data_IF_665534252747
#
_entry.id   IF_665534252747
#
_cell.length_a   1.000
_cell.length_b   1.000
_cell.length_c   1.000
_cell.angle_alpha   90.00
_cell.angle_beta   90.00
_cell.angle_gamma   90.00
#
_symmetry.space_group_name_H-M   'P 1'
#
loop_
_entity.id
_entity.type
_entity.pdbx_description
1 polymer ?
#
# COMPACT_ATOMS: atom_id res chain seq x y z
N UNK A 1 -6.17 13.68 -30.12
CA UNK A 1 -6.37 12.22 -29.57
C UNK A 1 -7.22 11.87 -29.58
N UNK A 2 -7.42 10.02 -29.02
CA UNK A 2 -9.02 9.72 -28.53
C UNK A 2 -9.24 9.83 -27.00
N UNK A 3 -10.75 10.12 -27.21
CA UNK A 3 -10.89 10.24 -26.26
C UNK A 3 -10.87 9.52 -24.85
N UNK A 4 -10.90 8.14 -24.77
CA UNK A 4 -10.19 7.22 -24.19
C UNK A 4 -9.28 7.63 -23.24
N UNK A 5 -7.99 8.24 -24.43
CA UNK A 5 -6.58 8.72 -23.67
C UNK A 5 -6.70 10.06 -23.36
N UNK A 6 -7.98 10.77 -23.56
CA UNK A 6 -7.90 12.26 -23.30
C UNK A 6 -9.08 12.14 -21.68
N UNK A 7 -9.45 11.29 -21.49
CA UNK A 7 -9.99 10.33 -20.12
C UNK A 7 -8.94 10.70 -18.94
N UNK A 8 -7.41 9.36 -19.28
CA UNK A 8 -6.69 9.28 -18.47
C UNK A 8 -5.85 10.38 -18.40
N UNK A 9 -5.92 11.16 -19.09
CA UNK A 9 -4.65 12.72 -19.23
C UNK A 9 -5.42 13.45 -18.53
N UNK A 10 -7.37 13.33 -18.72
CA UNK A 10 -7.42 14.22 -17.70
C UNK A 10 -7.46 13.87 -15.94
N UNK A 11 -7.49 12.59 -15.63
CA UNK A 11 -7.59 12.27 -14.54
C UNK A 11 -5.99 12.53 -14.03
N UNK A 12 -5.35 11.84 -14.72
CA UNK A 12 -3.73 12.46 -14.39
C UNK A 12 -3.22 14.00 -14.45
N UNK A 13 -4.06 14.99 -14.67
CA UNK A 13 -3.79 16.49 -14.81
C UNK A 13 -4.82 16.72 -13.24
N UNK A 14 -5.51 15.95 -13.14
CA UNK A 14 -6.57 16.99 -12.05
C UNK A 14 -5.41 16.05 -10.66
N UNK A 15 -4.86 15.41 -10.67
CA UNK A 15 -3.59 14.87 -9.90
C UNK A 15 -2.18 15.80 -9.76
N UNK A 16 -1.93 16.24 -11.23
CA UNK A 16 -0.73 17.17 -11.31
C UNK A 16 1.04 16.42 -11.78
N UNK A 17 -0.12 15.34 -12.36
CA UNK A 17 1.19 14.45 -13.16
C UNK A 17 1.43 14.86 -14.21
N UNK A 18 0.79 15.37 -14.79
CA UNK A 18 1.13 15.43 -16.52
C UNK A 18 2.33 16.55 -16.76
N UNK A 19 3.18 15.94 -17.65
CA UNK A 19 4.22 16.62 -18.30
C UNK A 19 3.52 18.26 -19.17
N UNK A 20 4.30 19.01 -19.26
CA UNK A 20 4.00 20.13 -20.36
C UNK A 20 3.70 19.80 -21.62
N UNK A 21 4.10 18.86 -22.47
CA UNK A 21 3.83 18.20 -23.61
C UNK A 21 2.98 17.29 -23.53
N UNK A 22 2.32 16.65 -22.45
CA UNK A 22 1.05 15.92 -22.47
C UNK A 22 0.13 16.94 -22.08
N UNK A 23 0.08 18.14 -21.19
CA UNK A 23 -1.10 18.86 -21.09
C UNK A 23 -1.15 19.69 -22.21
N UNK A 24 -0.28 20.05 -23.37
CA UNK A 24 -0.42 20.85 -24.44
C UNK A 24 -1.18 19.96 -25.06
N UNK A 25 -1.12 18.71 -25.20
CA UNK A 25 -1.87 17.62 -26.00
C UNK A 25 -3.57 17.44 -25.58
N UNK A 26 -3.30 17.67 -24.80
CA UNK A 26 -4.97 17.36 -23.77
C UNK A 26 -5.57 18.82 -24.19
N UNK A 27 -5.30 19.73 -24.14
CA UNK A 27 -5.53 20.84 -24.04
C UNK A 27 -6.03 21.02 -25.77
N UNK A 28 -5.34 21.02 -26.75
CA UNK A 28 -5.94 20.66 -28.45
C UNK A 28 -7.39 19.76 -28.30
N UNK A 29 -6.86 19.04 -27.36
CA UNK A 29 -8.17 17.91 -27.84
C UNK A 29 -9.50 18.41 -26.95
N UNK A 30 -9.45 19.28 -25.52
CA UNK A 30 -10.34 19.71 -25.33
C UNK A 30 -11.10 21.06 -25.94
N UNK A 31 -10.22 21.89 -26.81
CA UNK A 31 -10.39 22.78 -27.46
C UNK A 31 -11.63 22.15 -28.96
N UNK A 32 -11.53 20.92 -29.36
CA UNK A 32 -12.74 20.78 -30.12
C UNK A 32 -13.72 19.70 -29.74
N UNK A 33 -13.42 19.06 -28.28
CA UNK A 33 -14.43 17.90 -27.28
C UNK A 33 -14.96 18.74 -26.65
N UNK A 34 -16.41 18.60 -26.23
CA UNK A 34 -17.11 19.42 -25.52
C UNK A 34 -17.49 18.34 -24.25
N UNK A 35 -17.18 17.23 -24.19
CA UNK A 35 -17.75 15.89 -23.39
C UNK A 35 -16.86 15.51 -22.47
N UNK A 36 -15.26 15.54 -23.29
CA UNK A 36 -14.11 16.14 -22.38
C UNK A 36 -13.88 17.24 -21.65
N UNK A 37 -14.33 18.09 -22.15
CA UNK A 37 -14.47 19.57 -21.30
C UNK A 37 -15.52 19.30 -20.50
N UNK A 38 -16.50 18.78 -20.44
CA UNK A 38 -17.39 18.75 -19.27
C UNK A 38 -17.00 17.27 -18.21
N UNK A 39 -16.63 16.54 -18.88
CA UNK A 39 -15.49 15.81 -17.70
C UNK A 39 -14.77 16.18 -17.02
N UNK A 40 -13.61 16.96 -17.52
CA UNK A 40 -12.85 17.70 -16.52
C UNK A 40 -13.46 18.63 -15.71
N UNK A 41 -14.16 19.29 -16.32
CA UNK A 41 -14.58 20.43 -15.05
C UNK A 41 -15.29 19.50 -13.93
N UNK A 42 -16.43 18.82 -14.24
CA UNK A 42 -16.78 17.36 -13.03
C UNK A 42 -16.13 17.07 -12.31
N UNK A 43 -14.65 16.56 -12.41
CA UNK A 43 -13.49 16.11 -11.81
C UNK A 43 -13.24 17.18 -11.16
N UNK A 44 -13.00 18.56 -11.55
CA UNK A 44 -12.05 19.56 -10.93
C UNK A 44 -13.65 20.00 -10.12
N UNK A 45 -14.71 20.07 -10.15
CA UNK A 45 -15.72 20.21 -9.12
C UNK A 45 -15.46 19.39 -7.87
N UNK A 46 -15.54 18.13 -8.11
CA UNK A 46 -15.38 17.12 -7.44
C UNK A 46 -13.96 17.30 -6.17
N UNK A 47 -12.58 17.43 -6.87
CA UNK A 47 -11.62 17.54 -5.97
C UNK A 47 -11.46 18.77 -5.61
N UNK A 48 -12.15 19.58 -5.98
CA UNK A 48 -12.57 20.89 -5.19
C UNK A 48 -13.21 20.67 -3.94
N UNK A 49 -14.38 19.82 -3.71
CA UNK A 49 -15.16 19.77 -2.74
C UNK A 49 -14.38 18.43 -1.71
N UNK A 50 -13.76 17.77 -2.18
CA UNK A 50 -13.29 16.75 -1.41
C UNK A 50 -11.65 17.66 -0.65
N UNK A 51 -11.58 18.80 -0.88
CA UNK A 51 -10.39 19.89 -0.36
C UNK A 51 -10.97 20.38 0.60
N UNK A 52 -12.17 20.90 1.07
CA UNK A 52 -13.15 21.35 1.87
C UNK A 52 -13.24 20.46 2.80
N UNK A 53 -13.15 19.02 2.71
CA UNK A 53 -13.74 17.82 4.15
C UNK A 53 -12.53 18.08 5.43
N UNK A 54 -12.87 18.53 6.24
CA UNK A 54 -12.39 18.47 7.31
C UNK A 54 -10.92 17.22 6.92
N UNK A 55 -9.71 17.46 7.03
CA UNK A 55 -8.67 16.58 6.99
C UNK A 55 -8.26 16.52 8.35
N UNK A 56 -8.06 15.24 8.98
CA UNK A 56 -7.60 14.56 10.06
C UNK A 56 -6.50 14.85 10.21
N UNK A 57 -5.37 15.57 11.46
CA UNK A 57 -4.48 16.57 11.29
C UNK A 57 -3.56 15.17 12.23
N UNK A 58 -2.14 14.42 11.18
CA UNK A 58 -1.50 13.70 11.84
C UNK A 58 -0.81 13.85 13.10
N UNK A 59 -1.01 12.75 13.54
CA UNK A 59 -0.11 12.89 15.36
C UNK A 59 1.32 13.45 15.29
N UNK A 60 1.37 14.23 15.94
CA UNK A 60 2.59 15.09 16.41
C UNK A 60 3.49 13.78 16.60
N UNK A 61 3.84 12.64 17.07
CA UNK A 61 4.67 11.81 16.52
C UNK A 61 4.80 11.76 15.30
N UNK A 62 4.29 11.91 14.00
CA UNK A 62 4.18 11.53 12.72
C UNK A 62 5.01 12.79 12.31
N UNK A 63 4.57 14.19 12.70
CA UNK A 63 4.88 15.91 12.40
C UNK A 63 6.40 15.58 13.12
N UNK A 64 7.04 14.76 14.15
CA UNK A 64 8.34 15.19 14.79
C UNK A 64 9.41 14.13 13.91
N UNK A 65 8.54 12.96 13.33
CA UNK A 65 9.01 11.79 12.33
C UNK A 65 9.62 12.63 11.05
N UNK A 66 8.59 13.35 10.08
CA UNK A 66 8.87 13.87 9.08
C UNK A 66 10.05 15.18 9.29
N UNK A 67 9.96 16.19 10.39
CA UNK A 67 10.92 17.16 10.65
C UNK A 67 12.31 16.50 10.46
N UNK A 68 12.56 15.63 12.09
CA UNK A 68 13.62 14.43 11.61
C UNK A 68 14.64 14.52 10.48
N UNK A 69 13.08 13.80 9.66
CA UNK A 69 13.68 13.11 7.93
C UNK A 69 14.44 14.60 7.67
N UNK A 70 13.39 15.40 7.65
CA UNK A 70 14.03 16.77 6.53
C UNK A 70 15.38 17.37 6.92
N UNK A 71 15.33 17.41 8.35
CA UNK A 71 16.27 17.79 8.90
C UNK A 71 17.68 16.70 8.57
N UNK A 72 17.41 15.50 8.22
CA UNK A 72 18.45 14.18 7.83
C UNK A 72 18.52 14.21 6.58
N UNK A 73 17.68 14.58 5.77
CA UNK A 73 17.89 14.47 4.21
C UNK A 73 18.74 15.94 3.16
N UNK A 74 19.57 15.42 3.61
CA UNK A 74 20.22 16.64 2.41
C UNK A 74 19.56 16.43 1.15
N UNK A 75 18.67 17.42 1.28
CA UNK A 75 17.79 17.54 -0.28
C UNK A 75 18.74 18.22 -1.83
N UNK A 76 19.05 17.12 -2.08
CA UNK A 76 20.18 16.81 -3.04
C UNK A 76 19.01 17.84 -4.47
N UNK A 77 18.79 18.65 -4.93
CA UNK A 77 18.12 19.72 -5.71
C UNK A 77 17.92 18.57 -7.03
N UNK A 78 16.99 18.27 -7.36
CA UNK A 78 16.51 17.32 -8.57
C UNK A 78 16.20 18.23 -9.54
N UNK A 79 17.38 19.25 -10.04
CA UNK A 79 17.59 19.96 -11.43
C UNK A 79 18.83 19.47 -11.51
N UNK A 80 18.87 18.22 -12.40
CA UNK A 80 19.99 17.96 -13.16
C UNK A 80 20.03 18.80 -14.45
N UNK A 81 20.65 20.13 -14.08
CA UNK A 81 21.14 21.43 -15.33
C UNK A 81 22.50 20.83 -15.66
N UNK A 82 22.69 20.08 -16.65
CA UNK A 82 24.24 19.72 -17.27
C UNK A 82 24.82 20.87 -17.11
N UNK A 83 25.89 20.86 -16.01
CA UNK A 83 27.36 21.92 -16.26
C UNK A 83 28.17 20.74 -16.42
N UNK A 84 28.62 21.02 -17.53
CA UNK A 84 29.81 21.10 -18.15
C UNK A 84 30.87 21.91 -17.46
N UNK A 85 30.96 21.08 -16.43
CA UNK A 85 32.37 21.99 -15.80
C UNK A 85 33.92 21.90 -16.76
N UNK A 86 34.94 23.09 -17.05
CA UNK A 86 35.89 22.84 -17.90
C UNK A 86 36.78 22.07 -16.65
N UNK A 87 37.61 21.35 -16.95
CA UNK A 87 38.43 20.51 -16.15
C UNK A 87 39.75 21.29 -16.22
N UNK A 88 40.56 21.88 -15.21
CA UNK A 88 42.05 22.10 -15.25
C UNK A 88 42.68 20.62 -15.48
N UNK A 89 43.45 20.84 -16.45
CA UNK A 89 44.78 20.14 -16.78
C UNK A 89 45.82 20.53 -15.80
N UNK A 90 46.41 19.98 -15.32
CA UNK A 90 48.03 19.89 -14.73
C UNK A 90 48.07 21.16 -13.26
N UNK A 91 48.75 20.16 -12.39
CA UNK A 91 49.38 20.68 -11.25
C UNK A 91 50.25 19.48 -10.35
N UNK A 92 50.56 18.89 -10.11
CA UNK A 92 51.68 17.71 -9.79
C UNK A 92 52.10 18.48 -7.89
N UNK A 93 51.98 17.68 -7.49
CA UNK A 93 52.29 18.50 -5.45
C UNK A 93 51.63 17.82 -4.70
N UNK A 94 52.50 17.33 -4.35
CA UNK A 94 52.30 15.71 -2.94
C UNK A 94 53.04 16.37 -1.85
N UNK A 95 52.19 16.67 -0.84
CA UNK A 95 52.78 16.64 0.83
C UNK A 95 51.94 15.99 1.51
N UNK A 96 52.69 14.42 1.39
CA UNK A 96 52.26 13.66 2.46
C UNK A 96 52.72 13.82 3.99
N UNK A 97 52.67 13.37 4.85
CA UNK A 97 53.17 13.37 6.25
C UNK A 97 53.15 14.58 6.74
N UNK A 98 51.83 14.96 7.70
CA UNK A 98 51.88 15.65 9.19
C UNK A 98 50.98 15.75 9.70
N UNK A 99 50.15 14.53 9.42
CA UNK A 99 49.13 14.18 10.69
C UNK A 99 48.77 12.73 10.98
N UNK A 100 49.65 11.77 10.76
CA UNK A 100 49.61 10.25 11.11
C UNK A 100 49.44 10.57 13.13
N UNK A 101 48.93 11.46 13.67
CA UNK A 101 48.42 11.25 15.39
C UNK A 101 47.23 11.35 15.48
N UNK A 102 46.83 11.98 14.27
CA UNK A 102 44.85 12.69 14.89
C UNK A 102 44.32 11.76 14.10
N UNK A 103 44.57 10.71 13.42
CA UNK A 103 43.63 9.85 12.85
C UNK A 103 42.86 8.75 13.45
N UNK A 104 44.23 8.52 14.30
CA UNK A 104 44.10 7.46 15.25
C UNK A 104 42.76 7.69 16.10
N UNK A 105 42.98 8.90 16.77
CA UNK A 105 42.34 9.39 17.87
C UNK A 105 41.04 9.78 17.69
N UNK A 106 40.54 9.84 16.26
CA UNK A 106 39.08 10.18 15.55
C UNK A 106 38.52 9.25 15.09
N UNK A 107 39.41 8.25 15.03
CA UNK A 107 38.47 6.81 14.17
C UNK A 107 38.17 6.00 15.47
N UNK A 108 38.91 6.09 16.96
CA UNK A 108 38.28 5.39 17.90
C UNK A 108 37.47 6.10 18.56
N UNK A 109 37.28 7.32 18.55
CA UNK A 109 36.06 8.44 19.21
C UNK A 109 34.98 8.08 18.07
N UNK A 110 35.00 7.85 16.87
CA UNK A 110 33.81 8.04 16.18
C UNK A 110 33.44 6.20 16.66
N UNK A 111 34.18 5.18 16.34
CA UNK A 111 34.04 3.72 16.79
C UNK A 111 33.03 3.51 18.15
N UNK A 112 33.95 4.31 19.27
CA UNK A 112 33.58 4.40 20.23
C UNK A 112 32.37 5.11 20.69
N UNK A 113 31.62 6.36 20.37
CA UNK A 113 30.25 6.98 19.80
C UNK A 113 29.73 6.04 19.68
N UNK A 114 30.08 5.24 18.29
CA UNK A 114 28.71 4.70 17.12
C UNK A 114 28.65 3.33 18.41
N UNK A 115 29.33 3.06 19.05
CA UNK A 115 29.14 1.41 20.29
C UNK A 115 28.30 2.13 21.13
N UNK A 116 28.53 2.69 21.71
CA UNK A 116 27.92 3.74 22.90
C UNK A 116 26.51 3.95 22.48
N UNK A 117 26.19 4.61 21.12
CA UNK A 117 25.25 5.24 20.68
C UNK A 117 24.14 3.80 20.11
N UNK A 118 24.72 2.91 19.85
CA UNK A 118 23.95 1.41 19.23
C UNK A 118 23.68 0.83 20.61
N UNK A 119 24.11 0.93 21.24
CA UNK A 119 23.96 0.17 22.91
C UNK A 119 22.97 0.93 23.91
N UNK A 120 23.23 2.68 23.69
CA UNK A 120 22.26 3.32 24.47
C UNK A 120 20.90 3.42 23.80
N UNK A 121 21.34 3.94 22.25
CA UNK A 121 19.84 3.90 21.49
C UNK A 121 19.02 2.27 21.62
N UNK A 122 19.33 1.41 21.73
CA UNK A 122 18.86 0.08 22.14
C UNK A 122 17.55 0.60 23.37
N UNK A 123 18.10 1.66 24.08
CA UNK A 123 17.48 1.73 25.71
C UNK A 123 16.04 2.12 24.91
N UNK A 124 15.49 1.83 24.39
CA UNK A 124 13.89 2.25 23.94
C UNK A 124 13.00 2.32 25.18
N UNK A 125 12.74 2.97 25.62
CA UNK A 125 11.52 2.76 26.95
C UNK A 125 10.42 1.75 26.84
N UNK A 126 10.74 0.70 27.16
CA UNK A 126 10.63 -0.88 27.03
C UNK A 126 8.82 -0.86 27.46
N UNK A 127 8.34 0.10 28.61
CA UNK A 127 6.85 0.66 28.59
C UNK A 127 5.74 1.15 28.06
N UNK A 128 5.63 1.82 27.18
CA UNK A 128 5.08 1.72 26.57
C UNK A 128 4.73 1.44 24.70
N UNK A 129 5.74 0.91 24.08
CA UNK A 129 6.02 0.18 23.16
C UNK A 129 5.04 -1.14 23.25
N UNK A 130 5.26 -2.19 24.82
CA UNK A 130 4.66 -3.26 25.17
C UNK A 130 3.48 -3.44 24.93
N UNK A 131 2.75 -2.28 26.00
CA UNK A 131 1.15 -2.07 25.61
C UNK A 131 0.73 -1.53 24.35
N UNK A 132 1.10 -1.09 23.66
CA UNK A 132 0.70 -0.67 21.94
C UNK A 132 0.78 -2.04 21.45
N UNK A 133 1.75 -2.83 21.72
CA UNK A 133 1.51 -3.33 20.64
C UNK A 133 0.59 -4.79 21.58
N UNK A 134 0.49 -5.02 22.54
CA UNK A 134 -0.73 -5.77 23.67
C UNK A 134 -1.60 -5.47 22.80
N UNK A 135 -2.32 -3.86 22.96
CA UNK A 135 -3.26 -3.27 21.85
C UNK A 135 -3.24 -3.59 20.69
N UNK A 136 -2.71 -3.40 19.97
CA UNK A 136 -2.73 -3.76 18.30
C UNK A 136 -3.06 -5.82 18.37
N UNK A 137 -2.18 -6.25 19.57
CA UNK A 137 -2.29 -8.40 18.85
C UNK A 137 -3.99 -8.30 19.41
N UNK A 138 -4.66 -7.69 20.60
CA UNK A 138 -5.84 -7.63 20.70
C UNK A 138 -6.95 -7.31 19.81
N UNK A 139 -6.52 -6.72 19.14
CA UNK A 139 -7.28 -5.55 18.03
C UNK A 139 -7.43 -7.05 16.57
N UNK A 140 -6.09 -7.61 16.79
CA UNK A 140 -5.90 -8.47 15.19
C UNK A 140 -7.01 -9.24 15.62
N UNK A 141 -6.70 -10.50 17.20
CA UNK A 141 -8.06 -11.49 18.14
C UNK A 141 -9.03 -11.00 17.46
N UNK A 142 -9.66 -10.04 17.89
CA UNK A 142 -10.63 -8.89 17.58
C UNK A 142 -10.92 -9.41 16.08
N UNK A 143 -10.41 -8.82 15.44
CA UNK A 143 -10.64 -8.93 13.96
C UNK A 143 -10.66 -10.73 13.56
N UNK A 144 -9.65 -11.57 13.78
CA UNK A 144 -9.85 -12.93 13.84
C UNK A 144 -10.99 -13.41 14.11
N UNK A 145 -11.88 -13.25 14.93
CA UNK A 145 -12.84 -13.49 15.19
C UNK A 145 -14.23 -13.11 14.43
N UNK A 146 -14.60 -11.89 14.01
CA UNK A 146 -15.01 -11.37 13.05
C UNK A 146 -14.91 -12.13 11.73
N UNK A 147 -13.52 -12.55 11.01
CA UNK A 147 -13.60 -13.47 10.09
C UNK A 147 -13.96 -14.98 10.12
N UNK A 148 -13.85 -15.45 11.21
CA UNK A 148 -13.99 -16.88 11.21
C UNK A 148 -15.80 -16.73 11.80
N UNK A 149 -16.03 -16.00 12.18
CA UNK A 149 -17.83 -15.83 12.31
C UNK A 149 -18.46 -15.76 10.15
N UNK A 150 -17.62 -14.53 9.97
CA UNK A 150 -18.29 -14.43 8.13
C UNK A 150 -18.00 -15.46 7.36
N UNK A 151 -16.32 -16.32 7.80
CA UNK A 151 -16.37 -17.51 6.80
C UNK A 151 -17.48 -18.65 7.12
N UNK A 152 -17.58 -18.81 8.16
CA UNK A 152 -18.73 -19.93 9.18
C UNK A 152 -20.27 -19.66 8.22
N UNK A 153 -20.43 -18.22 8.52
CA UNK A 153 -21.81 -17.66 7.79
C UNK A 153 -21.66 -18.15 6.26
N UNK A 154 -20.41 -17.40 5.57
CA UNK A 154 -20.65 -17.39 4.25
C UNK A 154 -20.50 -19.09 3.52
N UNK A 155 -19.08 -20.04 4.33
CA UNK A 155 -19.30 -21.60 3.91
C UNK A 155 -20.67 -21.95 4.00
N UNK A 156 -21.86 -21.58 5.33
CA UNK A 156 -23.23 -22.55 5.64
C UNK A 156 -23.91 -21.64 4.02
N UNK A 157 -24.18 -20.65 3.72
CA UNK A 157 -24.95 -20.18 2.95
C UNK A 157 -24.42 -21.01 1.37
N UNK A 158 -23.24 -20.87 1.09
CA UNK A 158 -22.76 -22.06 -0.14
C UNK A 158 -23.03 -23.38 0.29
N UNK A 159 -22.98 -23.75 1.63
CA UNK A 159 -23.23 -25.65 1.65
C UNK A 159 -24.66 -25.61 1.24
N UNK A 160 -25.80 -24.56 1.39
CA UNK A 160 -26.93 -24.73 1.39
C UNK A 160 -27.84 -24.54 -0.57
N UNK A 161 -26.39 -24.05 -1.68
CA UNK A 161 -26.94 -23.65 -2.31
C UNK A 161 -26.09 -24.38 -3.65
N UNK A 162 -24.72 -25.28 -2.89
CA UNK A 162 -23.87 -25.71 -3.58
C UNK A 162 -24.28 -26.63 -5.05
N UNK A 163 -25.39 -26.96 -5.02
CA UNK A 163 -26.31 -27.98 -6.42
C UNK A 163 -26.14 -26.95 -7.40
N UNK A 164 -26.36 -25.85 -7.68
CA UNK A 164 -26.91 -24.82 -8.31
C UNK A 164 -25.72 -25.01 -9.39
N UNK A 165 -24.25 -25.05 -9.08
CA UNK A 165 -23.12 -24.53 -9.82
C UNK A 165 -22.96 -25.71 -11.18
N UNK A 166 -22.69 -25.28 -11.82
CA UNK A 166 -21.97 -26.36 -13.08
C UNK A 166 -20.88 -26.63 -12.43
N UNK A 167 -21.01 -28.25 -13.14
CA UNK A 167 -19.51 -29.26 -12.30
C UNK A 167 -18.27 -28.48 -12.42
N UNK A 168 -17.88 -28.26 -13.64
CA UNK A 168 -16.29 -28.11 -13.94
C UNK A 168 -16.16 -26.58 -12.95
N UNK A 169 -17.40 -25.56 -12.81
CA UNK A 169 -17.22 -24.60 -11.60
C UNK A 169 -16.63 -24.85 -10.65
N UNK A 170 -17.55 -26.06 -9.95
CA UNK A 170 -17.82 -26.60 -8.42
C UNK A 170 -16.38 -27.07 -8.52
N UNK A 171 -15.85 -27.72 -9.38
CA UNK A 171 -14.59 -28.67 -9.07
C UNK A 171 -13.55 -27.78 -8.89
N UNK A 172 -13.01 -26.73 -9.78
CA UNK A 172 -12.21 -25.52 -10.16
C UNK A 172 -12.15 -24.75 -8.58
N UNK A 173 -13.38 -24.56 -8.22
CA UNK A 173 -13.66 -24.09 -7.05
C UNK A 173 -13.21 -24.61 -5.67
N UNK A 174 -13.45 -25.70 -5.49
CA UNK A 174 -12.87 -26.81 -4.56
C UNK A 174 -11.72 -27.19 -4.36
N UNK A 175 -10.96 -26.74 -5.74
CA UNK A 175 -9.11 -27.25 -5.70
C UNK A 175 -8.97 -25.80 -5.20
N UNK A 176 -9.58 -24.65 -5.74
CA UNK A 176 -8.49 -23.11 -5.17
C UNK A 176 -9.09 -22.55 -3.78
N UNK A 177 -10.53 -23.59 -2.76
CA UNK A 177 -10.53 -23.67 -1.76
C UNK A 177 -9.69 -24.14 -0.84
N UNK A 178 -9.12 -25.29 -1.29
CA UNK A 178 -8.66 -26.72 -0.69
C UNK A 178 -7.39 -25.84 -0.62
N UNK A 179 -6.44 -25.04 -1.54
CA UNK A 179 -5.70 -24.19 -1.13
C UNK A 179 -5.32 -23.19 -0.30
N UNK A 180 -6.62 -22.29 0.05
CA UNK A 180 -7.12 -20.79 0.91
C UNK A 180 -6.86 -21.83 2.07
N UNK A 181 -7.56 -23.03 2.46
CA UNK A 181 -7.98 -23.78 3.75
C UNK A 181 -6.51 -24.26 4.15
N UNK A 182 -5.50 -24.90 3.10
CA UNK A 182 -4.32 -25.10 3.67
C UNK A 182 -3.47 -24.08 4.35
N UNK A 183 -3.34 -23.28 3.54
CA UNK A 183 -2.45 -21.32 3.92
C UNK A 183 -3.42 -21.26 4.76
N UNK A 184 -4.68 -21.18 5.58
CA UNK A 184 -5.19 -20.81 6.59
C UNK A 184 -4.75 -21.57 8.01
N UNK A 185 -4.36 -23.13 7.59
CA UNK A 185 -3.77 -24.06 8.27
C UNK A 185 -2.53 -23.70 8.84
N UNK A 186 -1.62 -23.63 7.44
CA UNK A 186 -0.28 -23.12 7.90
C UNK A 186 -0.05 -21.89 8.79
N UNK A 187 -0.81 -21.27 8.42
CA UNK A 187 -0.55 -19.51 9.40
C UNK A 187 -1.47 -19.98 10.43
N UNK A 188 -2.26 -20.46 10.97
CA UNK A 188 -2.60 -20.89 12.40
C UNK A 188 -1.80 -21.66 13.44
N UNK A 189 -0.85 -22.54 12.51
CA UNK A 189 0.48 -22.79 13.06
C UNK A 189 1.22 -21.48 13.41
N UNK A 190 1.66 -20.85 12.91
CA UNK A 190 2.87 -20.12 13.17
C UNK A 190 2.43 -19.16 14.20
N UNK A 191 1.22 -19.23 13.78
CA UNK A 191 0.21 -18.16 14.77
C UNK A 191 0.59 -19.04 16.64
N UNK A 192 0.19 -20.40 17.08
CA UNK A 192 0.36 -20.93 17.82
C UNK A 192 1.58 -21.62 18.04
N UNK A 193 2.54 -21.28 17.24
CA UNK A 193 3.96 -21.37 17.51
C UNK A 193 4.46 -19.98 18.05
N UNK A 194 4.22 -18.77 17.22
CA UNK A 194 4.78 -17.49 18.14
C UNK A 194 3.33 -16.37 18.16
N UNK A 195 2.77 -16.66 19.28
CA UNK A 195 1.09 -16.32 19.51
C UNK A 195 1.48 -14.63 19.43
N UNK A 196 2.60 -14.25 19.97
CA UNK A 196 3.13 -12.49 19.94
C UNK A 196 3.16 -12.07 18.68
N UNK A 197 3.58 -12.66 17.67
CA UNK A 197 4.25 -12.69 15.95
C UNK A 197 3.13 -11.82 15.60
N UNK A 198 3.39 -10.49 15.26
CA UNK A 198 2.33 -9.58 14.92
C UNK A 198 2.44 -10.00 12.94
N UNK A 199 3.54 -10.57 12.80
CA UNK A 199 3.37 -11.01 10.95
C UNK A 199 2.80 -12.33 11.13
N UNK A 200 3.07 -12.72 11.59
CA UNK A 200 2.02 -14.56 11.78
C UNK A 200 1.01 -13.90 11.89
N UNK A 201 0.46 -13.29 12.81
CA UNK A 201 -1.60 -12.72 12.47
C UNK A 201 -1.92 -12.07 11.39
N UNK A 202 -1.05 -10.94 10.94
CA UNK A 202 -1.03 -10.54 9.61
C UNK A 202 -1.33 -11.41 8.77
N UNK A 203 -0.36 -12.85 8.49
CA UNK A 203 -0.80 -13.34 7.63
C UNK A 203 -2.49 -14.53 7.53
N UNK A 204 -2.10 -14.77 8.83
CA UNK A 204 -3.27 -15.16 8.97
C UNK A 204 -4.60 -14.46 8.53
N UNK A 205 -5.03 -13.28 8.83
CA UNK A 205 -6.06 -12.59 8.68
C UNK A 205 -6.16 -12.04 7.09
N UNK A 206 -4.77 -12.16 6.52
CA UNK A 206 -4.73 -11.73 5.00
C UNK A 206 -5.46 -13.19 4.30
N UNK A 207 -5.56 -14.15 4.84
CA UNK A 207 -5.96 -15.58 4.34
C UNK A 207 -7.59 -15.80 4.57
N UNK A 208 -7.34 -15.60 5.90
CA UNK A 208 -9.16 -15.21 6.29
C UNK A 208 -9.65 -13.98 4.82
N UNK A 209 -9.53 -13.07 4.52
CA UNK A 209 -9.99 -11.96 4.12
C UNK A 209 -9.90 -12.85 2.50
N UNK A 210 -9.00 -13.56 1.97
CA UNK A 210 -9.51 -14.66 0.46
C UNK A 210 -10.19 -15.40 0.37
N UNK A 211 -10.30 -16.54 1.54
CA UNK A 211 -10.96 -17.02 2.07
C UNK A 211 -12.46 -16.72 1.32
N UNK A 212 -12.76 -15.42 2.38
CA UNK A 212 -14.31 -14.50 2.39
C UNK A 212 -14.36 -14.20 0.92
N UNK A 213 -13.55 -13.77 0.46
CA UNK A 213 -13.36 -12.84 -1.28
C UNK A 213 -13.68 -14.16 -2.23
N UNK A 214 -13.25 -15.47 -1.49
CA UNK A 214 -13.38 -16.44 -2.64
C UNK A 214 -15.07 -16.80 -2.66
N UNK A 215 -15.55 -17.08 -1.69
CA UNK A 215 -16.71 -17.27 -1.19
C UNK A 215 -18.11 -16.52 -1.55
N UNK A 216 -17.75 -15.30 -1.55
CA UNK A 216 -18.82 -14.15 -1.95
C UNK A 216 -18.33 -14.24 -3.53
N UNK A 217 -17.09 -14.16 -4.31
CA UNK A 217 -17.59 -14.06 -5.52
C UNK A 217 -18.04 -15.26 -6.24
N UNK A 218 -17.81 -16.51 -6.06
CA UNK A 218 -18.94 -17.67 -6.30
C UNK A 218 -20.63 -17.69 -6.17
N UNK A 219 -21.24 -16.83 -4.76
CA UNK A 219 -22.17 -16.24 -4.65
C UNK A 219 -22.80 -15.11 -5.54
N UNK A 220 -22.11 -14.51 -5.52
CA UNK A 220 -22.00 -13.69 -6.65
C UNK A 220 -21.96 -13.88 -8.09
N UNK A 221 -21.86 -14.89 -8.96
CA UNK A 221 -21.76 -15.25 -9.68
C UNK A 221 -23.32 -16.03 -9.68
N UNK A 222 -23.79 -16.88 -8.66
CA UNK A 222 -24.83 -17.57 -8.71
C UNK A 222 -26.38 -16.61 -8.67
N UNK A 223 -25.90 -15.56 -7.40
CA UNK A 223 -27.01 -14.53 -7.86
C UNK A 223 -27.02 -13.96 -9.08
N UNK A 224 -26.15 -13.75 -10.10
CA UNK A 224 -26.14 -13.12 -11.84
C UNK A 224 -27.15 -14.66 -12.61
N UNK A 225 -26.70 -15.72 -12.46
CA UNK A 225 -27.60 -16.96 -13.10
C UNK A 225 -28.73 -16.61 -12.40
N UNK A 226 -29.13 -16.78 -11.36
CA UNK A 226 -30.77 -17.07 -11.31
C UNK A 226 -31.18 -15.55 -11.20
N UNK A 227 -30.26 -14.17 -12.02
CA UNK A 227 -31.35 -12.81 -12.36
C UNK A 227 -31.89 -13.42 -13.76
N UNK A 228 -30.99 -14.10 -14.59
CA UNK A 228 -30.69 -13.94 -15.82
C UNK A 228 -31.84 -15.26 -16.41
N UNK A 229 -31.52 -16.59 -15.33
CA UNK A 229 -32.90 -17.17 -15.69
C UNK A 229 -34.22 -17.16 -15.44
N UNK A 230 -34.29 -16.27 -14.11
CA UNK A 230 -35.87 -15.79 -13.73
C UNK A 230 -36.87 -14.75 -14.82
N UNK A 231 -35.55 -13.47 -15.32
CA UNK A 231 -36.52 -12.42 -16.34
C UNK A 231 -36.75 -12.91 -17.77
N UNK A 232 -36.53 -14.61 -18.13
CA UNK A 232 -36.71 -14.96 -19.47
C UNK A 232 -38.15 -15.81 -19.76
N UNK A 233 -39.18 -15.83 -18.53
CA UNK A 233 -40.25 -16.45 -18.63
C UNK A 233 -41.61 -15.92 -18.42
N UNK A 234 -41.38 -14.50 -18.10
CA UNK A 234 -42.40 -13.44 -18.27
C UNK A 234 -43.33 -13.18 -19.69
N UNK A 235 -43.18 -13.77 -21.20
CA UNK A 235 -43.62 -13.90 -22.27
C UNK A 235 -43.74 -14.61 -22.99
N UNK A 236 -45.04 -15.48 -22.72
CA UNK A 236 -45.92 -15.86 -23.19
C UNK A 236 -47.79 -15.58 -22.56
#
# INVERSE_FOLDING_TARGET
>A
MRCHKANEYISRSVDGELTGRQTARLERHLASCGECRALLEDLRKIAGGAAELDAPEPSDRVWRNIRTGLATADLKPLVEGISLEPRPLFGLGVPALRHAGVAALAVVLVVTGVVIGLRLGRQGTPARSDRGEEYTLAKLDEAERYYQQAINSLSEAFASQRGVLVPQVAELFDRNLSVIDATIQACRRAVLEEPDDLQARSYLLSAYTEKVTLLDSVMDLQRRDRETTGNGTTIL
#
